data_IF_455065311222
#
_entry.id   IF_455065311222
#
_cell.length_a   1.000
_cell.length_b   1.000
_cell.length_c   1.000
_cell.angle_alpha   90.00
_cell.angle_beta   90.00
_cell.angle_gamma   90.00
#
_symmetry.space_group_name_H-M   'P 1'
#
loop_
_entity.id
_entity.type
_entity.pdbx_description
1 polymer ?
#
# COMPACT_ATOMS: atom_id res chain seq x y z
N UNK A 1 7.92 0.56 -22.84
CA UNK A 1 7.52 0.13 -22.23
C UNK A 1 8.13 0.99 -20.90
N UNK A 2 8.88 1.86 -20.96
CA UNK A 2 9.43 2.72 -19.68
C UNK A 2 8.15 4.25 -19.66
N UNK A 3 7.69 4.08 -20.30
CA UNK A 3 6.48 5.65 -20.68
C UNK A 3 5.18 5.15 -19.48
N UNK A 4 4.78 3.54 -20.11
CA UNK A 4 4.07 3.08 -18.98
C UNK A 4 4.20 2.51 -17.69
N UNK A 5 5.80 2.50 -17.18
CA UNK A 5 6.03 2.08 -15.73
C UNK A 5 6.03 3.38 -15.20
N UNK A 6 6.33 3.95 -15.67
CA UNK A 6 6.39 5.92 -15.03
C UNK A 6 5.14 5.82 -14.64
N UNK A 7 4.40 5.77 -15.66
CA UNK A 7 2.58 6.36 -15.45
C UNK A 7 1.83 5.67 -14.49
N UNK A 8 2.32 4.66 -13.99
CA UNK A 8 1.50 3.61 -12.79
C UNK A 8 2.27 3.96 -12.25
N UNK A 9 3.91 3.96 -12.10
CA UNK A 9 4.12 4.78 -10.25
C UNK A 9 3.67 6.04 -10.54
N UNK A 10 3.85 6.87 -11.06
CA UNK A 10 3.40 8.54 -10.97
C UNK A 10 1.88 8.72 -10.08
N UNK A 11 0.33 7.54 -10.79
CA UNK A 11 -0.51 7.41 -10.46
C UNK A 11 -0.96 6.29 -9.14
N UNK A 12 -0.07 5.84 -8.93
CA UNK A 12 -0.23 4.90 -7.36
C UNK A 12 0.77 5.68 -6.79
N UNK A 13 0.93 6.85 -6.65
CA UNK A 13 1.82 8.00 -5.99
C UNK A 13 3.01 7.62 -5.29
N UNK A 14 4.08 7.27 -5.70
CA UNK A 14 5.36 6.64 -5.70
C UNK A 14 6.00 7.61 -4.58
N UNK A 15 5.41 9.21 -4.23
CA UNK A 15 6.01 9.99 -3.95
C UNK A 15 5.37 10.06 -2.05
N UNK A 16 4.45 8.96 -2.28
CA UNK A 16 4.06 8.92 -0.69
C UNK A 16 4.94 7.78 -0.08
N UNK A 17 5.65 6.71 -0.84
CA UNK A 17 6.88 5.68 -0.10
C UNK A 17 8.22 6.45 0.86
N UNK A 18 8.21 7.47 1.16
CA UNK A 18 9.25 7.76 2.04
C UNK A 18 8.35 7.48 3.59
N UNK A 19 6.93 7.11 3.92
CA UNK A 19 6.55 7.06 4.62
C UNK A 19 6.72 5.51 5.14
N UNK A 20 6.59 4.83 4.20
CA UNK A 20 7.07 3.56 4.92
C UNK A 20 8.75 3.47 4.79
N UNK A 21 9.08 4.10 4.06
CA UNK A 21 10.82 3.66 4.01
C UNK A 21 11.20 3.94 5.53
N UNK A 22 10.55 5.30 5.43
CA UNK A 22 11.44 5.95 6.98
C UNK A 22 10.82 5.02 7.83
N UNK A 23 9.76 4.76 8.40
CA UNK A 23 8.78 3.84 9.47
C UNK A 23 9.47 2.03 9.14
N UNK A 24 9.59 1.68 8.35
CA UNK A 24 10.78 0.69 8.08
C UNK A 24 12.25 0.67 8.21
N UNK A 25 12.88 1.76 8.24
CA UNK A 25 14.58 2.03 8.37
C UNK A 25 14.74 2.00 9.79
N UNK A 26 13.44 2.73 10.38
CA UNK A 26 13.57 2.89 12.18
C UNK A 26 13.64 1.44 12.83
N UNK A 27 12.68 0.60 12.38
CA UNK A 27 12.59 -0.69 12.75
C UNK A 27 13.75 -1.51 12.41
N UNK A 28 14.25 -1.82 11.01
CA UNK A 28 14.81 -2.42 10.56
C UNK A 28 16.26 -2.08 11.00
N UNK A 29 17.14 -0.89 11.23
CA UNK A 29 18.11 -0.54 12.05
C UNK A 29 17.89 -1.55 13.14
N UNK A 30 16.65 -1.00 14.25
CA UNK A 30 16.43 -1.75 15.59
C UNK A 30 16.76 -3.48 14.60
N UNK A 31 16.40 -3.76 14.54
CA UNK A 31 16.54 -5.52 13.93
C UNK A 31 18.02 -6.09 13.29
N UNK A 32 18.86 -5.20 12.92
CA UNK A 32 20.16 -5.07 12.56
C UNK A 32 20.86 -5.34 13.36
N UNK A 33 20.22 -4.33 14.72
CA UNK A 33 21.12 -4.08 16.04
C UNK A 33 21.24 -5.43 16.95
N UNK A 34 19.79 -6.40 16.76
CA UNK A 34 19.34 -7.81 17.61
C UNK A 34 19.74 -8.59 16.62
N UNK A 35 20.97 -8.76 15.40
CA UNK A 35 21.21 -9.84 14.58
C UNK A 35 20.12 -10.20 13.90
N UNK A 36 19.13 -9.74 13.29
CA UNK A 36 17.92 -9.98 12.84
C UNK A 36 18.44 -10.16 11.09
N UNK A 37 17.72 -11.03 10.86
CA UNK A 37 17.83 -11.06 9.33
C UNK A 37 17.49 -10.31 7.88
N UNK A 38 18.62 -9.91 8.02
CA UNK A 38 18.73 -8.45 6.77
C UNK A 38 17.88 -8.66 5.50
N UNK A 39 17.62 -9.72 4.85
CA UNK A 39 16.91 -10.25 3.63
C UNK A 39 15.64 -10.17 4.00
N UNK A 40 15.47 -10.66 4.93
CA UNK A 40 13.64 -10.84 5.44
C UNK A 40 13.40 -9.48 5.72
N UNK A 41 13.88 -8.65 6.59
CA UNK A 41 13.57 -7.25 6.39
C UNK A 41 13.47 -6.46 4.92
N UNK A 42 14.40 -6.65 4.52
CA UNK A 42 14.12 -6.10 2.63
C UNK A 42 13.64 -6.71 1.93
N UNK A 43 12.76 -8.21 2.25
CA UNK A 43 11.61 -8.50 1.70
C UNK A 43 10.43 -7.95 2.12
N UNK A 44 10.31 -7.60 3.15
CA UNK A 44 9.39 -7.05 4.10
C UNK A 44 9.14 -5.62 3.89
N UNK A 45 10.12 -4.94 3.29
CA UNK A 45 10.06 -3.84 2.94
C UNK A 45 9.20 -3.65 1.14
N UNK A 46 10.07 -4.04 0.52
CA UNK A 46 9.65 -4.62 -0.86
C UNK A 46 7.84 -4.92 -0.89
N UNK A 47 7.44 -5.93 0.06
CA UNK A 47 5.96 -6.00 0.11
C UNK A 47 5.31 -4.87 0.78
N UNK A 48 5.83 -4.36 2.01
CA UNK A 48 4.68 -2.79 2.14
C UNK A 48 5.17 -1.92 1.37
N UNK A 49 5.87 -1.57 0.42
CA UNK A 49 6.12 -0.96 -0.50
C UNK A 49 4.46 -1.33 -1.65
N UNK A 50 4.76 -2.56 -2.41
CA UNK A 50 3.55 -2.93 -2.88
C UNK A 50 2.26 -2.46 -2.73
N UNK A 51 1.59 -3.32 -0.85
CA UNK A 51 0.97 -3.01 -0.75
C UNK A 51 0.65 -1.67 -0.51
N UNK A 52 1.41 -0.51 0.18
CA UNK A 52 0.89 0.80 -0.25
C UNK A 52 0.85 1.86 -1.24
N UNK A 53 1.34 1.23 -2.50
CA UNK A 53 1.11 1.53 -3.70
C UNK A 53 -0.71 0.86 -4.04
N UNK A 54 -0.42 -0.46 -4.29
CA UNK A 54 -1.88 -0.99 -4.30
C UNK A 54 -3.03 -0.35 -3.65
N UNK A 55 -2.85 -0.10 -2.70
CA UNK A 55 -4.01 1.29 -1.74
C UNK A 55 -3.88 2.14 -2.00
N UNK A 56 -2.71 3.22 -2.50
CA UNK A 56 -3.22 4.45 -3.31
C UNK A 56 -4.10 3.77 -4.46
N UNK A 57 -3.83 3.06 -5.48
CA UNK A 57 -4.45 3.06 -6.75
C UNK A 57 -6.05 2.60 -6.55
N UNK A 58 -6.28 1.70 -5.68
CA UNK A 58 -7.79 1.28 -5.18
C UNK A 58 -8.14 2.52 -4.70
N UNK A 59 -7.68 3.39 -3.78
CA UNK A 59 -8.52 4.35 -3.22
C UNK A 59 -9.09 5.23 -4.57
N UNK A 60 -7.91 5.25 -5.41
CA UNK A 60 -8.78 6.23 -6.91
C UNK A 60 -9.80 5.50 -7.38
N UNK A 61 -9.68 4.26 -7.31
CA UNK A 61 -10.84 3.39 -7.84
C UNK A 61 -12.26 3.48 -7.45
N UNK A 62 -11.83 3.72 -6.17
CA UNK A 62 -13.40 4.06 -5.22
C UNK A 62 -13.82 5.33 -5.32
N UNK A 63 -12.79 6.20 -5.20
CA UNK A 63 -13.17 7.62 -5.31
C UNK A 63 -13.53 8.24 -6.80
N UNK A 64 -13.44 7.49 -7.63
CA UNK A 64 -13.75 7.55 -8.98
C UNK A 64 -15.73 6.59 -9.08
N UNK A 65 -15.69 5.60 -8.53
CA UNK A 65 -16.82 4.64 -8.46
C UNK A 65 -18.42 5.96 -7.53
N UNK A 66 -17.36 6.89 -6.50
CA UNK A 66 -17.78 7.60 -5.73
C UNK A 66 -18.62 9.04 -6.59
N UNK A 67 -17.62 9.66 -7.62
CA UNK A 67 -17.93 10.46 -8.16
C UNK A 67 -18.83 10.17 -9.58
N UNK A 68 -18.83 8.86 -10.40
CA UNK A 68 -19.98 8.36 -10.79
C UNK A 68 -21.49 8.73 -10.03
N UNK A 69 -21.56 7.92 -8.64
CA UNK A 69 -22.57 7.96 -8.22
C UNK A 69 -23.44 9.36 -7.89
N UNK A 70 -22.30 10.07 -7.23
CA UNK A 70 -23.05 11.61 -7.70
C UNK A 70 -22.65 12.46 -8.34
N UNK A 71 -22.98 12.00 -9.79
CA UNK A 71 -23.10 12.67 -10.94
C UNK A 71 -21.67 13.95 -11.06
N UNK A 72 -20.74 13.92 -10.54
CA UNK A 72 -20.14 14.85 -10.24
C UNK A 72 -18.69 14.99 -10.96
N UNK A 73 -18.81 13.85 -11.66
CA UNK A 73 -17.83 13.62 -12.83
C UNK A 73 -17.10 15.12 -13.33
N UNK A 74 -17.81 15.80 -14.44
CA UNK A 74 -17.71 16.94 -14.98
C UNK A 74 -16.77 18.39 -14.23
N UNK A 75 -17.03 18.17 -12.88
CA UNK A 75 -16.31 19.23 -12.08
C UNK A 75 -15.12 18.74 -11.44
N UNK A 76 -14.13 17.54 -11.67
CA UNK A 76 -13.79 17.24 -10.88
C UNK A 76 -11.77 16.98 -11.97
N UNK A 77 -11.93 17.67 -12.77
CA UNK A 77 -10.38 17.35 -13.42
C UNK A 77 -9.24 17.56 -12.28
N UNK A 78 -9.02 18.08 -11.14
CA UNK A 78 -8.34 17.84 -10.94
C UNK A 78 -8.25 16.80 -9.31
N UNK A 79 -9.36 16.15 -9.55
CA UNK A 79 -9.38 15.01 -8.37
C UNK A 79 -7.90 13.78 -8.33
N UNK A 80 -8.22 13.02 -7.30
CA UNK A 80 -6.88 12.05 -7.27
C UNK A 80 -6.73 11.27 -8.20
N UNK A 81 -8.29 10.84 -8.92
CA UNK A 81 -8.89 10.11 -10.31
C UNK A 81 -8.21 10.71 -11.24
N UNK A 82 -7.70 11.75 -11.47
CA UNK A 82 -7.86 12.22 -12.49
C UNK A 82 -7.60 11.67 -14.11
N UNK A 83 -6.62 10.71 -13.78
CA UNK A 83 -5.58 10.10 -15.32
C UNK A 83 -7.50 9.03 -15.46
N UNK A 84 -7.89 8.58 -14.54
CA UNK A 84 -9.29 7.70 -15.03
C UNK A 84 -10.31 8.69 -15.62
N UNK A 85 -10.65 9.80 -14.83
CA UNK A 85 -11.77 10.72 -15.71
C UNK A 85 -11.12 11.22 -16.95
N UNK A 86 -10.17 11.28 -16.87
CA UNK A 86 -9.60 11.71 -18.53
C UNK A 86 -9.31 10.49 -19.48
N UNK A 87 -9.77 9.48 -19.51
CA UNK A 87 -9.57 8.43 -20.32
C UNK A 87 -8.19 7.63 -20.62
N UNK A 88 -7.24 8.24 -19.11
CA UNK A 88 -5.92 7.65 -19.90
C UNK A 88 -5.32 6.50 -19.16
N UNK A 89 -6.51 5.83 -18.52
CA UNK A 89 -6.51 4.89 -17.91
C UNK A 89 -7.71 4.28 -17.59
N UNK A 90 -8.36 2.70 -18.14
CA UNK A 90 -9.55 2.37 -17.69
C UNK A 90 -9.59 2.13 -16.35
N UNK A 91 -10.96 1.52 -15.29
CA UNK A 91 -10.96 1.13 -14.32
C UNK A 91 -10.30 -0.41 -14.22
N UNK A 92 -10.39 -1.27 -15.15
CA UNK A 92 -9.86 -2.46 -15.20
C UNK A 92 -8.37 -2.53 -15.43
N UNK A 93 -7.92 -1.29 -15.91
CA UNK A 93 -6.78 -1.13 -16.01
C UNK A 93 -6.15 -0.85 -14.81
N UNK A 94 -6.52 -0.04 -13.77
CA UNK A 94 -6.85 0.27 -12.38
C UNK A 94 -6.09 -1.36 -11.38
N UNK A 95 -7.61 -1.71 -12.11
CA UNK A 95 -7.33 -2.98 -10.88
C UNK A 95 -6.53 -4.46 -11.36
N UNK A 96 -5.75 -4.43 -12.37
CA UNK A 96 -4.88 -4.89 -12.83
C UNK A 96 -3.52 -5.02 -12.06
N UNK A 97 -3.29 -3.92 -12.19
CA UNK A 97 -1.94 -2.65 -11.47
C UNK A 97 -2.08 -3.46 -10.20
N UNK A 98 -3.45 -2.96 -9.60
CA UNK A 98 -3.64 -2.92 -8.25
C UNK A 98 -3.95 -4.61 -7.57
N UNK A 99 -3.85 -5.60 -8.41
CA UNK A 99 -3.71 -7.10 -8.49
C UNK A 99 -2.27 -7.36 -8.72
N UNK A 100 -1.72 -6.86 -9.42
CA UNK A 100 -0.38 -7.22 -10.05
C UNK A 100 0.49 -6.42 -8.32
N UNK A 101 0.53 -5.35 -8.20
CA UNK A 101 1.18 -5.25 -6.43
C UNK A 101 0.84 -5.91 -5.29
N UNK A 102 -0.68 -6.33 -5.11
CA UNK A 102 -1.40 -7.17 -4.16
C UNK A 102 -0.76 -9.00 -4.34
N UNK A 103 -0.65 -9.56 -5.48
CA UNK A 103 0.11 -10.38 -6.01
C UNK A 103 1.69 -10.65 -5.31
N UNK A 104 2.53 -9.73 -5.78
CA UNK A 104 3.94 -9.37 -5.04
C UNK A 104 3.84 -9.02 -3.69
N UNK A 105 3.10 -8.38 -3.16
CA UNK A 105 3.01 -8.86 -1.44
C UNK A 105 2.65 -10.12 -0.86
N UNK A 106 1.69 -10.51 -1.20
CA UNK A 106 1.25 -11.96 -1.13
C UNK A 106 2.31 -13.10 -1.35
N UNK A 107 2.86 -13.15 -2.48
CA UNK A 107 4.35 -14.03 -2.64
C UNK A 107 5.40 -13.62 -1.61
N UNK A 108 5.30 -12.38 -1.14
CA UNK A 108 6.47 -12.23 -0.39
C UNK A 108 6.10 -12.74 0.59
N UNK A 109 4.92 -11.95 0.97
CA UNK A 109 4.08 -12.49 2.51
C UNK A 109 4.24 -13.88 2.98
N UNK A 110 3.75 -14.89 2.00
CA UNK A 110 3.31 -16.19 1.96
C UNK A 110 5.03 -16.91 2.40
N UNK A 111 6.10 -16.51 1.58
CA UNK A 111 7.42 -16.61 1.86
C UNK A 111 8.17 -16.29 3.23
N UNK A 112 7.77 -14.94 3.80
CA UNK A 112 7.89 -14.66 4.90
C UNK A 112 7.48 -15.76 5.75
N UNK A 113 5.87 -15.82 5.47
CA UNK A 113 5.30 -16.53 6.76
C UNK A 113 5.74 -18.19 6.91
N UNK A 114 6.64 -19.13 5.63
CA UNK A 114 6.62 -20.09 5.97
C UNK A 114 8.31 -20.09 6.64
N UNK A 115 9.30 -19.42 6.82
CA UNK A 115 10.13 -19.04 7.14
C UNK A 115 10.26 -18.58 8.83
N UNK A 116 9.57 -17.05 8.66
CA UNK A 116 9.46 -16.79 10.00
C UNK A 116 8.22 -17.22 10.88
N UNK A 117 7.54 -17.83 10.95
CA UNK A 117 5.89 -18.47 11.17
C UNK A 117 4.68 -17.68 11.25
N UNK A 118 4.13 -18.18 11.70
CA UNK A 118 2.25 -17.67 11.84
C UNK A 118 2.26 -16.04 12.26
N UNK A 119 2.85 -15.32 13.23
CA UNK A 119 2.46 -14.18 13.56
C UNK A 119 2.83 -13.27 12.27
N UNK A 120 3.53 -13.63 11.45
CA UNK A 120 3.43 -12.47 10.21
C UNK A 120 2.35 -12.73 9.39
N UNK A 121 1.31 -13.54 9.90
CA UNK A 121 0.10 -13.93 9.35
C UNK A 121 -0.56 -12.97 10.04
N UNK A 122 -0.43 -12.42 10.88
CA UNK A 122 -1.35 -11.84 12.37
C UNK A 122 -1.08 -10.24 11.81
N UNK A 123 -0.37 -10.05 10.88
CA UNK A 123 0.50 -8.04 10.76
C UNK A 123 -0.37 -8.45 9.74
N UNK A 124 0.19 -9.32 8.81
CA UNK A 124 -0.65 -9.06 7.33
C UNK A 124 -1.54 -8.55 7.11
N UNK A 125 -2.50 -9.35 8.15
CA UNK A 125 -4.33 -9.55 8.19
C UNK A 125 -4.40 -8.54 8.69
N UNK A 126 -3.73 -7.72 9.82
CA UNK A 126 -4.11 -6.37 10.17
C UNK A 126 -3.79 -5.20 9.19
N UNK A 127 -2.80 -5.37 8.49
CA UNK A 127 -2.54 -4.42 7.44
C UNK A 127 -3.41 -4.67 5.93
N UNK A 128 -4.01 -5.98 5.92
CA UNK A 128 -4.61 -5.78 4.97
C UNK A 128 -6.46 -5.33 5.57
N UNK A 129 -6.69 -5.30 6.96
CA UNK A 129 -8.02 -4.45 7.41
C UNK A 129 -7.51 -3.29 7.31
N UNK A 130 -6.83 -2.75 7.36
CA UNK A 130 -6.70 -1.14 7.05
C UNK A 130 -6.41 -0.75 5.29
N UNK A 131 -5.93 -1.67 4.70
CA UNK A 131 -6.19 -1.33 3.12
C UNK A 131 -7.31 -1.13 2.82
N UNK A 132 -8.32 -2.27 3.07
CA UNK A 132 -9.80 -2.24 2.76
C UNK A 132 -10.62 -1.23 3.29
N UNK A 133 -10.40 -0.71 4.39
CA UNK A 133 -11.19 0.06 5.15
C UNK A 133 -10.25 1.22 5.35
N UNK A 134 -9.43 1.89 4.55
CA UNK A 134 -8.78 3.26 4.75
C UNK A 134 -9.49 4.26 4.41
N UNK A 135 -10.52 3.90 3.07
CA UNK A 135 -11.25 4.83 2.58
C UNK A 135 -11.95 5.38 3.30
N UNK A 136 -12.77 4.31 3.84
CA UNK A 136 -13.76 4.73 5.44
C UNK A 136 -13.41 5.36 6.44
N UNK A 137 -11.90 5.35 6.89
CA UNK A 137 -11.37 5.87 8.28
C UNK A 137 -11.46 7.34 7.37
N UNK A 138 -10.41 7.82 5.88
CA UNK A 138 -10.26 8.89 5.57
C UNK A 138 -11.53 9.59 5.55
N UNK A 139 -12.49 9.13 5.31
CA UNK A 139 -14.14 9.91 4.87
C UNK A 139 -14.56 10.30 5.84
N UNK A 140 -14.25 9.45 6.97
CA UNK A 140 -14.49 9.94 8.46
C UNK A 140 -13.22 11.02 9.21
N UNK A 141 -12.58 11.49 8.75
CA UNK A 141 -11.58 12.55 9.06
C UNK A 141 -10.58 11.77 10.01
N UNK A 142 -10.38 10.38 10.28
CA UNK A 142 -10.09 9.51 10.96
C UNK A 142 -8.68 8.82 10.46
N UNK A 143 -8.51 9.47 9.55
CA UNK A 143 -7.20 9.01 8.60
C UNK A 143 -6.21 8.82 8.51
N UNK A 144 -5.76 10.14 9.78
CA UNK A 144 -4.84 10.24 10.08
C UNK A 144 -4.12 9.25 11.37
N UNK A 145 -5.56 8.60 12.07
CA UNK A 145 -5.20 7.53 12.96
C UNK A 145 -4.96 6.26 11.95
N UNK A 146 -5.55 5.89 11.30
CA UNK A 146 -5.38 4.60 10.41
C UNK A 146 -4.04 4.55 9.94
N UNK A 147 -3.26 5.27 9.12
CA UNK A 147 -1.69 5.67 9.12
C UNK A 147 -1.36 5.46 10.17
N UNK A 148 -1.51 6.10 11.54
CA UNK A 148 -0.35 5.97 12.43
C UNK A 148 0.03 4.53 13.05
N UNK A 149 -1.34 3.74 12.89
CA UNK A 149 -1.76 2.28 13.33
C UNK A 149 -0.78 1.57 12.30
N UNK A 150 -1.17 1.64 11.22
CA UNK A 150 -0.24 1.23 10.07
C UNK A 150 0.91 0.90 9.52
N UNK A 151 1.95 2.20 9.89
CA UNK A 151 3.12 2.48 9.94
C UNK A 151 3.53 2.48 10.92
N UNK A 152 2.96 2.92 12.46
CA UNK A 152 3.55 2.73 13.70
C UNK A 152 3.64 0.92 13.99
N UNK A 153 2.83 0.87 14.95
CA UNK A 153 2.70 -0.70 15.65
C UNK A 153 2.84 -1.46 15.08
N UNK A 154 2.11 -2.04 13.67
CA UNK A 154 2.03 -2.82 12.76
C UNK A 154 2.73 -3.16 11.66
N UNK A 155 3.40 -2.38 10.96
CA UNK A 155 4.53 -2.45 10.05
C UNK A 155 5.86 -2.36 10.92
N UNK A 156 5.99 -1.91 12.53
CA UNK A 156 6.83 -2.12 13.32
C UNK A 156 7.00 -3.97 13.76
N UNK A 157 5.68 -4.21 14.69
CA UNK A 157 5.91 -5.60 14.88
C UNK A 157 6.09 -6.61 13.79
N UNK A 158 5.90 -6.30 12.25
CA UNK A 158 5.45 -6.93 11.22
C UNK A 158 6.85 -7.33 10.91
N UNK A 159 7.94 -6.41 10.57
CA UNK A 159 9.24 -6.47 10.10
C UNK A 159 10.03 -6.65 11.50
N UNK A 160 9.52 -6.52 12.39
CA UNK A 160 10.64 -6.84 13.54
C UNK A 160 10.76 -8.19 13.83
N UNK A 161 9.40 -8.72 13.78
CA UNK A 161 9.10 -10.67 13.42
C UNK A 161 9.66 -11.30 12.84
N UNK A 162 10.09 -10.83 11.50
CA UNK A 162 10.49 -11.31 10.74
C UNK A 162 12.13 -11.14 10.28
N UNK A 163 12.65 -10.59 11.20
CA UNK A 163 13.94 -10.02 11.08
C UNK A 163 14.33 -10.83 12.57
#
# INVERSE_FOLDING_TARGET
MFKKIWFWLENSRVFTLPMSIFSWLVVFTFGVSSHGNVFYGILALIGICCCQLATNLFDDYLDYQKLIKLGTLEHQTKSKCAYITKGEATLDDVLRIVFLYCSIACIIGAFLLWKTGYPVAIFAFLGAIFVLTYAKWSSAGIGEIAVGLAFGPILFGGVYWVM
#
